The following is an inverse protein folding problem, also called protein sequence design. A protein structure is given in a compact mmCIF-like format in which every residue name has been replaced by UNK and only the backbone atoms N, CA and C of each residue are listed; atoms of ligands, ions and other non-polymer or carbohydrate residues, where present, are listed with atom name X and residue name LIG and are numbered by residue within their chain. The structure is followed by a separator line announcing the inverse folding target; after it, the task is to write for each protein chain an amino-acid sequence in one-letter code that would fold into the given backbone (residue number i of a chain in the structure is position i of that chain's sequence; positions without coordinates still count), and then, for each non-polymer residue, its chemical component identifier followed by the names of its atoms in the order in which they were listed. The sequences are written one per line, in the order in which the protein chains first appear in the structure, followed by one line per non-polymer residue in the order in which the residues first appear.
data_IF_372240734799
#
_entry.id   IF_372240734799
#
_cell.length_a   1.000
_cell.length_b   1.000
_cell.length_c   1.000
_cell.angle_alpha   90.00
_cell.angle_beta   90.00
_cell.angle_gamma   90.00
#
_symmetry.space_group_name_H-M   'P 1'
#
loop_
_entity.id
_entity.type
_entity.pdbx_description
1 polymer ?
#
# COMPACT_ATOMS: atom_id res chain seq x y z
N UNK A 1 24.43 61.09 -45.12
CA UNK A 1 25.50 61.79 -43.97
C UNK A 1 25.13 60.82 -42.49
N UNK A 2 25.88 59.86 -42.73
CA UNK A 2 27.17 59.49 -41.45
C UNK A 2 26.38 59.29 -40.22
N UNK A 3 27.34 58.91 -39.41
CA UNK A 3 28.13 56.99 -39.74
C UNK A 3 28.33 56.29 -38.70
N UNK A 4 28.00 54.66 -38.45
CA UNK A 4 28.99 54.14 -37.40
C UNK A 4 29.77 54.20 -37.21
N UNK A 5 31.08 54.03 -36.63
CA UNK A 5 31.27 52.64 -36.00
C UNK A 5 30.90 51.84 -34.81
N UNK A 6 30.16 50.55 -34.76
CA UNK A 6 31.00 49.09 -34.66
C UNK A 6 32.43 49.12 -33.93
N UNK A 7 31.89 47.74 -32.83
CA UNK A 7 33.13 46.93 -32.16
C UNK A 7 31.96 45.98 -30.84
N UNK A 8 32.20 44.36 -31.16
CA UNK A 8 31.96 43.64 -31.63
C UNK A 8 32.18 43.19 -30.22
N UNK A 9 31.67 41.05 -30.13
CA UNK A 9 31.79 39.78 -29.84
C UNK A 9 31.98 39.87 -28.02
N UNK A 10 31.57 38.74 -26.99
CA UNK A 10 31.16 37.70 -27.60
C UNK A 10 29.99 37.32 -26.90
N UNK A 11 29.22 36.20 -27.25
CA UNK A 11 28.26 35.35 -26.11
C UNK A 11 29.00 34.24 -24.78
N UNK A 12 28.08 33.65 -24.26
CA UNK A 12 28.01 32.43 -23.53
C UNK A 12 26.76 32.24 -22.64
N UNK A 13 26.05 31.11 -23.11
CA UNK A 13 25.65 30.53 -22.48
C UNK A 13 25.03 30.59 -21.17
N UNK A 14 23.92 30.10 -20.46
CA UNK A 14 23.84 30.07 -18.97
C UNK A 14 23.82 28.85 -18.44
N UNK A 15 25.00 28.84 -17.29
CA UNK A 15 25.15 27.51 -16.82
C UNK A 15 23.93 27.56 -15.56
N UNK A 16 23.43 26.29 -15.26
CA UNK A 16 22.88 25.74 -14.15
C UNK A 16 23.24 26.04 -12.47
N UNK A 17 22.46 26.47 -12.25
CA UNK A 17 22.73 26.72 -10.71
C UNK A 17 22.39 25.27 -9.79
N UNK A 18 23.29 24.70 -9.76
CA UNK A 18 23.42 23.91 -8.08
C UNK A 18 23.90 25.18 -7.17
N UNK A 19 22.70 24.75 -6.32
CA UNK A 19 22.09 25.40 -4.93
C UNK A 19 23.25 24.44 -3.77
N UNK A 20 24.03 25.21 -3.16
CA UNK A 20 24.98 24.50 -2.16
C UNK A 20 24.12 24.36 -0.73
N UNK A 21 24.22 23.32 -0.16
CA UNK A 21 23.53 22.64 0.92
C UNK A 21 24.82 23.09 1.85
N UNK A 22 24.94 23.88 3.11
CA UNK A 22 25.80 24.09 3.54
C UNK A 22 25.45 22.90 5.17
N UNK A 23 26.07 22.14 5.23
CA UNK A 23 26.01 21.46 6.59
C UNK A 23 26.59 22.08 7.40
N UNK A 24 25.93 22.79 8.78
CA UNK A 24 26.56 22.81 10.42
C UNK A 24 27.42 21.82 10.39
N UNK A 25 28.43 21.74 10.96
CA UNK A 25 29.03 20.99 11.47
C UNK A 25 29.33 21.43 13.22
N UNK A 26 28.67 20.89 14.30
CA UNK A 26 28.68 21.50 15.74
C UNK A 26 30.10 21.56 16.34
N UNK A 27 29.97 22.67 16.72
CA UNK A 27 31.87 23.00 17.51
C UNK A 27 31.90 22.66 18.71
N UNK A 28 31.84 21.18 19.00
CA UNK A 28 32.13 20.48 20.08
C UNK A 28 33.74 19.50 19.27
N UNK A 29 33.70 19.79 17.76
CA UNK A 29 35.38 18.86 17.15
C UNK A 29 36.22 19.89 17.17
N UNK A 30 36.44 20.52 18.08
CA UNK A 30 38.28 21.05 18.18
C UNK A 30 39.28 20.27 19.34
N UNK A 31 40.63 19.91 18.81
CA UNK A 31 41.29 19.32 19.51
C UNK A 31 41.26 17.57 19.57
N UNK A 32 41.68 17.28 18.06
CA UNK A 32 42.32 16.14 18.09
C UNK A 32 43.83 16.54 16.92
N UNK A 33 45.25 16.57 17.92
CA UNK A 33 46.56 16.85 17.24
C UNK A 33 46.64 15.48 16.17
N UNK A 34 46.21 15.55 15.46
CA UNK A 34 46.21 14.15 14.51
C UNK A 34 47.87 14.12 13.50
N UNK A 35 48.42 13.12 13.85
CA UNK A 35 49.85 13.59 12.80
C UNK A 35 49.82 13.31 11.39
N UNK A 36 51.00 14.43 10.82
CA UNK A 36 50.23 14.40 9.24
C UNK A 36 50.76 13.04 8.08
N UNK A 37 51.24 12.18 8.85
CA UNK A 37 51.14 10.64 7.94
C UNK A 37 49.89 10.33 7.51
N UNK A 38 48.80 10.03 8.71
CA UNK A 38 47.51 9.16 8.27
C UNK A 38 46.44 9.73 7.32
N UNK A 39 46.61 10.94 6.50
CA UNK A 39 45.70 11.67 5.39
C UNK A 39 45.11 10.77 4.31
N UNK A 40 45.75 9.64 3.69
CA UNK A 40 44.91 8.89 2.79
C UNK A 40 44.07 8.33 3.38
N UNK A 41 43.52 8.19 4.18
CA UNK A 41 42.41 6.99 4.69
C UNK A 41 40.99 7.62 5.22
N UNK A 42 40.92 8.44 5.36
CA UNK A 42 39.88 8.89 5.73
C UNK A 42 38.82 9.54 5.06
N UNK A 43 39.22 9.52 3.40
CA UNK A 43 37.99 10.08 2.31
C UNK A 43 37.54 9.09 2.04
N UNK A 44 38.31 7.27 1.76
CA UNK A 44 37.69 6.47 2.01
C UNK A 44 36.59 6.18 2.84
N UNK A 45 36.79 5.84 3.95
CA UNK A 45 35.59 5.98 5.23
C UNK A 45 34.41 6.76 5.26
N UNK A 46 34.49 7.86 4.22
CA UNK A 46 33.65 8.80 4.25
C UNK A 46 32.65 8.69 3.59
N UNK A 47 33.40 8.12 2.08
CA UNK A 47 32.36 7.72 0.93
C UNK A 47 31.34 6.28 1.39
N UNK A 48 32.27 5.62 2.02
CA UNK A 48 31.51 4.44 2.31
C UNK A 48 30.37 4.24 3.29
N UNK A 49 30.07 5.13 4.11
CA UNK A 49 29.45 5.54 5.49
C UNK A 49 27.94 6.09 5.11
N UNK A 50 28.30 6.98 3.35
CA UNK A 50 27.21 7.75 2.93
C UNK A 50 25.96 6.83 2.37
N UNK A 51 26.63 5.45 2.15
CA UNK A 51 25.33 4.21 1.26
C UNK A 51 24.53 3.28 2.46
N UNK A 52 24.81 3.56 3.45
CA UNK A 52 23.66 3.23 4.23
C UNK A 52 22.37 4.02 4.91
N UNK A 53 22.40 4.81 4.51
CA UNK A 53 21.37 5.87 5.03
C UNK A 53 20.09 5.38 3.54
N UNK A 54 19.92 3.82 3.09
CA UNK A 54 18.79 3.66 2.38
C UNK A 54 17.57 4.45 2.98
N UNK A 55 17.23 5.78 2.64
CA UNK A 55 15.92 6.16 2.42
C UNK A 55 15.27 4.78 2.14
N UNK A 56 14.34 4.09 3.33
CA UNK A 56 13.32 3.60 2.52
C UNK A 56 12.40 4.13 2.11
N UNK A 57 12.25 4.26 0.80
CA UNK A 57 11.01 4.42 0.02
C UNK A 57 9.71 4.08 0.42
N UNK A 58 8.86 4.97 1.02
CA UNK A 58 8.04 4.27 1.65
C UNK A 58 7.13 2.96 0.96
N UNK A 59 7.62 1.96 1.63
CA UNK A 59 7.34 0.48 1.04
C UNK A 59 5.85 0.88 0.96
N UNK A 60 5.53 -0.10 -0.13
CA UNK A 60 3.96 -0.05 -0.66
C UNK A 60 3.41 -0.98 0.35
N UNK A 61 3.93 -2.10 1.04
CA UNK A 61 3.63 -3.03 1.56
C UNK A 61 2.26 -2.72 2.91
N UNK A 62 1.42 -3.60 3.12
CA UNK A 62 0.14 -3.15 3.59
C UNK A 62 -0.55 -4.37 4.32
N UNK A 63 -1.25 -4.73 5.26
CA UNK A 63 -1.90 -5.71 5.92
C UNK A 63 -3.62 -5.44 6.29
N UNK A 64 -3.81 -6.45 6.16
CA UNK A 64 -5.43 -6.68 6.40
C UNK A 64 -5.57 -7.57 8.21
N UNK A 65 -5.56 -6.34 8.74
CA UNK A 65 -6.05 -6.72 10.08
C UNK A 65 -6.98 -6.74 10.21
N UNK A 66 -8.07 -7.42 11.03
CA UNK A 66 -9.53 -7.62 12.18
C UNK A 66 -9.14 -8.36 13.41
N UNK A 67 -8.15 -9.36 13.78
CA UNK A 67 -8.29 -10.08 14.62
C UNK A 67 -9.35 -9.24 16.81
N UNK A 68 -9.87 -9.75 16.97
CA UNK A 68 -10.44 -8.97 18.17
C UNK A 68 -9.79 -9.93 19.01
N UNK A 69 -9.24 -10.89 19.20
CA UNK A 69 -8.91 -11.93 20.27
C UNK A 69 -7.83 -11.55 20.72
N UNK A 70 -6.41 -11.62 19.15
CA UNK A 70 -5.58 -11.53 19.54
C UNK A 70 -4.56 -10.21 18.74
N UNK A 71 -5.35 -8.85 19.61
CA UNK A 71 -4.95 -7.62 18.59
C UNK A 71 -3.58 -7.21 18.76
N UNK A 72 -2.56 -7.98 19.94
CA UNK A 72 -1.01 -7.37 19.90
C UNK A 72 -0.26 -8.33 19.03
N UNK A 73 -0.71 -9.10 18.09
CA UNK A 73 0.09 -9.77 17.22
C UNK A 73 0.54 -8.66 15.56
N UNK A 74 -0.08 -7.30 15.76
CA UNK A 74 -0.08 -6.11 15.07
C UNK A 74 1.38 -5.90 15.48
N UNK A 75 1.83 -5.97 16.39
CA UNK A 75 3.18 -5.21 16.76
C UNK A 75 4.29 -5.95 16.47
N UNK A 76 4.17 -7.46 15.54
CA UNK A 76 5.13 -8.37 14.87
C UNK A 76 5.57 -7.36 13.47
N UNK A 77 4.82 -6.36 13.11
CA UNK A 77 4.37 -5.54 11.85
C UNK A 77 5.16 -4.40 11.76
N UNK A 78 5.47 -3.96 13.55
CA UNK A 78 6.24 -2.77 13.42
C UNK A 78 7.53 -2.36 13.69
N UNK A 79 8.18 -1.53 12.42
CA UNK A 79 9.62 -1.71 12.24
C UNK A 79 9.79 -2.68 11.14
N UNK A 80 8.68 -3.14 10.10
CA UNK A 80 8.82 -4.00 9.12
C UNK A 80 8.93 -3.19 8.13
N UNK A 81 8.97 -3.85 6.83
CA UNK A 81 8.51 -3.57 5.24
C UNK A 81 6.86 -2.90 5.00
N UNK A 82 5.94 -3.00 6.18
CA UNK A 82 4.56 -2.80 6.36
C UNK A 82 4.73 -1.43 6.84
N UNK A 83 3.73 -0.44 6.03
CA UNK A 83 3.87 1.12 6.50
C UNK A 83 2.22 1.37 6.23
N UNK A 84 1.15 0.12 6.55
CA UNK A 84 -0.02 0.64 5.90
C UNK A 84 -0.83 -0.62 6.64
N UNK A 85 -2.11 -0.34 7.33
CA UNK A 85 -2.95 -1.19 7.75
C UNK A 85 -4.74 -0.76 7.41
N UNK A 86 -5.43 -1.76 7.03
CA UNK A 86 -6.93 -1.67 7.57
C UNK A 86 -7.54 -2.86 8.13
N UNK A 87 -8.47 -2.57 8.18
CA UNK A 87 -9.39 -4.20 8.99
C UNK A 87 -10.81 -3.76 8.62
N UNK A 88 -11.15 -3.43 7.27
CA UNK A 88 -12.58 -3.25 7.33
C UNK A 88 -13.51 -2.11 7.37
N UNK A 89 -12.95 -2.26 8.29
CA UNK A 89 -13.63 -0.43 9.29
C UNK A 89 -13.44 0.60 9.17
N UNK A 90 -14.16 1.70 9.04
CA UNK A 90 -14.02 2.93 9.12
C UNK A 90 -13.32 3.68 10.14
N UNK A 91 -12.44 3.03 11.30
CA UNK A 91 -12.50 3.89 12.46
C UNK A 91 -11.22 3.22 12.77
N UNK A 92 -10.20 3.51 12.91
CA UNK A 92 -8.84 3.44 13.49
C UNK A 92 -8.86 2.57 14.77
N UNK A 93 -9.06 1.41 14.67
CA UNK A 93 -8.85 0.28 16.13
C UNK A 93 -7.63 0.58 17.17
N UNK A 94 -7.99 0.95 18.26
CA UNK A 94 -7.28 1.44 19.15
C UNK A 94 -5.91 0.62 19.38
N UNK A 95 -6.00 -0.84 19.25
CA UNK A 95 -4.50 -1.11 19.22
C UNK A 95 -3.99 -0.84 18.01
N UNK A 96 -3.94 0.22 16.93
CA UNK A 96 -2.78 0.33 16.15
C UNK A 96 -2.30 1.76 16.65
N UNK A 97 -2.67 2.66 17.63
CA UNK A 97 -1.99 3.38 18.22
C UNK A 97 -0.59 3.50 18.70
N UNK A 98 0.32 2.23 19.02
CA UNK A 98 0.96 2.19 18.53
C UNK A 98 1.87 0.80 18.39
N UNK A 99 1.61 1.44 16.69
CA UNK A 99 2.22 1.29 15.69
C UNK A 99 2.70 2.38 14.43
N UNK A 100 3.69 2.21 13.87
CA UNK A 100 4.11 3.62 12.93
C UNK A 100 3.40 3.48 11.71
N UNK A 101 2.40 2.11 11.47
CA UNK A 101 1.60 2.22 10.54
C UNK A 101 0.61 2.74 10.22
N UNK A 102 0.33 3.32 9.10
CA UNK A 102 -1.08 4.34 8.65
C UNK A 102 -2.29 3.41 8.68
N UNK A 103 -3.39 3.99 9.48
CA UNK A 103 -4.60 3.36 9.22
C UNK A 103 -5.12 3.68 7.90
N UNK A 104 -5.92 2.83 6.96
CA UNK A 104 -6.52 3.11 5.92
C UNK A 104 -8.44 2.71 6.01
N UNK A 105 -9.09 4.38 6.86
CA UNK A 105 -10.66 3.64 6.35
C UNK A 105 -11.06 3.25 5.29
N UNK A 106 -11.85 1.97 5.20
CA UNK A 106 -12.74 1.67 4.17
C UNK A 106 -14.15 1.89 5.01
N UNK A 107 -14.81 2.29 3.48
CA UNK A 107 -16.39 2.47 4.17
C UNK A 107 -16.72 0.61 2.74
N UNK A 108 -17.56 0.07 4.02
CA UNK A 108 -17.15 -1.33 3.52
C UNK A 108 -18.50 -1.70 2.94
N UNK A 109 -19.58 -0.84 2.91
CA UNK A 109 -21.02 -0.82 1.98
C UNK A 109 -21.63 -0.18 2.30
N UNK A 110 -22.81 0.11 1.97
CA UNK A 110 -24.39 0.89 2.15
C UNK A 110 -24.68 1.60 3.81
N UNK A 111 -23.88 0.24 4.89
CA UNK A 111 -24.69 0.67 5.76
C UNK A 111 -23.28 2.12 6.87
N UNK A 112 -24.26 3.09 7.24
CA UNK A 112 -23.59 3.90 7.92
C UNK A 112 -22.31 4.78 7.31
N UNK A 113 -23.08 4.62 5.82
CA UNK A 113 -22.37 5.95 4.84
C UNK A 113 -22.25 7.40 5.22
N UNK A 114 -23.08 7.74 5.49
CA UNK A 114 -23.43 9.07 6.01
C UNK A 114 -22.58 9.52 6.68
N UNK A 115 -22.02 8.47 8.39
CA UNK A 115 -21.34 8.83 8.90
C UNK A 115 -19.41 8.66 8.33
N UNK A 116 -19.48 8.37 8.09
CA UNK A 116 -18.32 8.15 6.89
C UNK A 116 -17.14 9.09 6.79
N UNK A 117 -17.90 10.11 5.95
CA UNK A 117 -17.05 11.61 6.31
C UNK A 117 -16.41 12.60 7.80
N UNK A 118 -16.88 11.80 8.37
CA UNK A 118 -16.96 12.56 10.07
C UNK A 118 -16.04 11.61 10.33
N UNK A 119 -15.92 10.53 10.22
CA UNK A 119 -14.79 9.36 11.07
C UNK A 119 -14.00 9.84 10.02
N UNK A 120 -13.71 9.71 8.94
CA UNK A 120 -12.17 10.10 8.36
C UNK A 120 -11.39 11.07 8.72
N UNK A 121 -12.76 12.01 8.83
CA UNK A 121 -12.12 13.41 9.59
C UNK A 121 -11.75 13.64 11.04
N UNK A 122 -12.14 12.92 11.59
CA UNK A 122 -12.24 12.12 13.49
C UNK A 122 -10.84 11.98 13.33
N UNK A 123 -10.28 10.95 12.42
CA UNK A 123 -8.98 10.88 12.39
C UNK A 123 -7.92 10.98 11.67
N UNK A 124 -7.76 12.16 10.74
CA UNK A 124 -7.32 12.62 9.80
C UNK A 124 -6.29 12.06 8.94
N UNK A 125 -7.54 10.91 8.16
CA UNK A 125 -7.01 9.99 7.57
C UNK A 125 -6.26 10.68 6.04
N UNK A 126 -5.46 10.09 5.37
CA UNK A 126 -5.40 11.01 4.23
C UNK A 126 -5.97 10.09 2.50
N UNK A 127 -6.19 8.67 2.96
CA UNK A 127 -6.20 8.00 1.88
C UNK A 127 -7.46 6.94 2.76
N UNK A 128 -8.42 6.96 1.77
CA UNK A 128 -9.41 5.94 2.13
C UNK A 128 -9.57 4.90 1.25
N UNK A 129 -10.31 3.55 1.14
CA UNK A 129 -10.61 2.11 0.63
C UNK A 129 -12.60 2.55 0.61
N UNK A 130 -13.05 2.59 -0.67
CA UNK A 130 -14.50 2.06 -1.24
C UNK A 130 -14.95 0.80 -0.75
N UNK A 131 -16.01 0.91 -1.66
CA UNK A 131 -16.68 -0.33 -0.97
C UNK A 131 -16.25 -1.56 -1.38
N UNK A 132 -16.51 -2.79 -0.30
CA UNK A 132 -15.50 -4.70 -0.43
C UNK A 132 -16.54 -5.22 -1.54
N UNK A 133 -15.98 -5.64 -2.28
CA UNK A 133 -16.46 -6.98 -3.32
C UNK A 133 -18.15 -6.32 -3.67
N UNK A 134 -18.71 -5.36 -4.20
CA UNK A 134 -19.97 -4.92 -4.46
C UNK A 134 -19.93 -5.98 -5.34
N UNK A 135 -19.43 -6.14 -6.13
CA UNK A 135 -19.81 -7.32 -7.08
C UNK A 135 -19.98 -8.47 -6.90
N UNK A 136 -20.20 -8.81 -6.09
CA UNK A 136 -20.37 -10.12 -5.33
C UNK A 136 -21.95 -9.82 -4.42
N UNK A 137 -22.95 -11.25 -4.39
CA UNK A 137 -23.69 -10.95 -3.70
C UNK A 137 -23.45 -11.47 -2.49
N UNK A 138 -22.65 -12.16 -1.93
CA UNK A 138 -22.35 -12.52 -0.97
C UNK A 138 -21.62 -11.62 0.28
N UNK A 139 -21.11 -10.24 -0.57
CA UNK A 139 -20.19 -9.93 0.19
C UNK A 139 -20.98 -8.01 0.18
N UNK A 140 -20.72 -6.93 -0.38
CA UNK A 140 -21.46 -5.62 0.55
C UNK A 140 -22.27 -5.56 -0.96
N UNK A 141 -22.38 -6.65 -2.44
CA UNK A 141 -23.93 -6.85 -3.16
C UNK A 141 -24.35 -5.48 -3.52
N UNK A 142 -23.49 -4.31 -4.04
CA UNK A 142 -24.26 -2.63 -3.92
C UNK A 142 -24.02 -2.75 -6.06
N UNK A 143 -25.38 -2.72 -6.71
CA UNK A 143 -25.35 -2.30 -7.65
C UNK A 143 -24.38 -1.13 -8.28
N UNK A 144 -23.31 -1.12 -9.72
CA UNK A 144 -22.97 0.29 -9.77
C UNK A 144 -23.49 1.71 -9.91
N UNK A 145 -24.79 1.47 -9.91
CA UNK A 145 -26.32 2.95 -9.43
C UNK A 145 -26.31 3.50 -7.92
N UNK A 146 -26.34 2.43 -7.52
CA UNK A 146 -26.06 2.96 -6.00
C UNK A 146 -25.23 2.92 -5.61
N UNK A 147 -24.41 2.62 -5.73
CA UNK A 147 -22.60 2.32 -5.18
C UNK A 147 -22.58 4.19 -5.74
N UNK A 148 -22.50 4.63 -7.02
CA UNK A 148 -22.23 5.74 -7.73
C UNK A 148 -22.96 7.00 -7.02
N UNK A 149 -24.42 6.53 -6.33
CA UNK A 149 -25.12 7.61 -5.84
C UNK A 149 -24.57 8.05 -4.52
N UNK A 150 -24.30 6.93 -3.83
CA UNK A 150 -23.25 7.08 -2.24
C UNK A 150 -22.43 7.50 -2.13
N UNK A 151 -21.29 7.32 -3.29
CA UNK A 151 -20.23 7.83 -3.43
C UNK A 151 -20.33 9.46 -3.73
N UNK A 152 -20.74 10.10 -4.78
CA UNK A 152 -21.59 11.34 -4.62
C UNK A 152 -21.77 12.39 -3.23
N UNK A 153 -22.51 11.17 -2.58
CA UNK A 153 -23.04 11.88 -1.33
C UNK A 153 -22.84 11.96 -0.35
N UNK A 154 -21.82 10.96 -0.52
CA UNK A 154 -20.66 10.52 1.32
C UNK A 154 -19.28 10.41 0.86
N UNK A 155 -18.88 10.28 -0.49
CA UNK A 155 -17.57 9.77 -0.22
C UNK A 155 -16.58 10.98 -0.68
N UNK A 156 -16.84 11.26 -1.84
CA UNK A 156 -17.05 12.34 -3.02
C UNK A 156 -16.30 13.81 -2.53
N UNK A 157 -17.07 14.05 -1.18
CA UNK A 157 -17.15 15.30 -0.66
C UNK A 157 -15.45 15.47 0.22
N UNK A 158 -15.00 14.32 0.60
CA UNK A 158 -13.47 13.98 1.30
C UNK A 158 -11.98 14.63 0.43
N UNK A 159 -12.66 14.40 -1.07
CA UNK A 159 -11.55 15.38 -2.22
C UNK A 159 -11.23 16.77 -1.71
N UNK A 160 -12.33 17.58 -1.41
CA UNK A 160 -12.12 18.71 -0.80
C UNK A 160 -11.15 18.99 0.35
N UNK A 161 -11.36 17.89 0.89
CA UNK A 161 -10.38 17.86 2.34
C UNK A 161 -8.64 17.40 2.07
N UNK A 162 -8.47 17.00 0.79
CA UNK A 162 -7.43 16.36 0.02
C UNK A 162 -7.51 14.91 0.77
N UNK A 163 -8.51 14.45 0.85
CA UNK A 163 -8.08 12.59 0.73
C UNK A 163 -7.92 11.85 -0.01
N UNK A 164 -7.20 11.17 -0.51
CA UNK A 164 -7.14 10.12 -1.54
C UNK A 164 -8.08 9.24 -1.75
N UNK A 165 -9.09 8.79 -2.72
CA UNK A 165 -10.32 8.09 -3.00
C UNK A 165 -9.77 6.94 -3.93
N UNK A 166 -9.75 5.92 -2.95
CA UNK A 166 -9.51 4.25 -3.71
C UNK A 166 -11.21 3.91 -3.79
N UNK A 167 -11.30 3.25 -4.96
CA UNK A 167 -12.99 3.24 -5.84
C UNK A 167 -13.04 1.73 -5.18
N UNK A 168 -14.39 1.28 -5.32
CA UNK A 168 -14.74 0.07 -4.83
C UNK A 168 -14.10 -0.82 -4.91
N UNK A 169 -13.57 -1.45 -4.09
CA UNK A 169 -12.05 -3.11 -4.63
C UNK A 169 -13.64 -3.84 -4.84
N UNK A 170 -13.11 -3.96 -6.31
CA UNK A 170 -13.86 -5.72 -6.82
C UNK A 170 -13.01 -6.95 -6.38
N UNK A 171 -13.71 -8.20 -6.58
CA UNK A 171 -13.27 -9.14 -6.57
C UNK A 171 -12.17 -9.85 -7.69
N UNK A 172 -11.70 -10.44 -8.15
CA UNK A 172 -11.37 -11.34 -8.72
C UNK A 172 -12.10 -12.55 -9.58
N UNK A 173 -13.37 -12.35 -9.08
CA UNK A 173 -14.95 -12.87 -10.77
C UNK A 173 -14.48 -11.94 -11.74
N UNK A 174 -15.01 -12.29 -12.99
CA UNK A 174 -15.36 -12.05 -14.05
C UNK A 174 -16.33 -10.50 -13.98
N UNK A 175 -16.99 -10.80 -13.03
CA UNK A 175 -17.56 -9.29 -12.74
C UNK A 175 -16.85 -8.23 -12.62
N UNK A 176 -15.68 -8.40 -11.75
CA UNK A 176 -14.91 -6.94 -11.41
C UNK A 176 -14.89 -5.84 -12.42
N UNK A 177 -14.60 -5.91 -13.76
CA UNK A 177 -14.32 -4.97 -14.29
C UNK A 177 -15.20 -4.46 -14.96
N UNK A 178 -16.32 -5.59 -15.63
CA UNK A 178 -17.81 -4.94 -15.80
C UNK A 178 -18.26 -3.73 -14.41
N UNK A 179 -18.13 -4.35 -13.76
CA UNK A 179 -18.89 -3.70 -12.42
C UNK A 179 -18.15 -2.35 -12.09
N UNK A 180 -16.75 -2.25 -11.80
CA UNK A 180 -16.16 -1.24 -12.21
C UNK A 180 -16.45 0.13 -13.36
N UNK A 181 -16.12 -0.31 -14.62
CA UNK A 181 -16.63 0.23 -15.54
C UNK A 181 -18.37 0.72 -15.81
N UNK A 182 -19.49 -0.09 -15.25
CA UNK A 182 -20.25 0.75 -15.29
C UNK A 182 -20.46 1.56 -14.00
N UNK A 183 -19.75 1.50 -12.80
CA UNK A 183 -19.69 2.49 -11.70
C UNK A 183 -18.99 3.49 -12.10
N UNK A 184 -18.28 3.71 -12.57
CA UNK A 184 -17.73 5.00 -13.38
C UNK A 184 -17.83 5.77 -14.73
N UNK A 185 -18.92 5.02 -15.35
CA UNK A 185 -19.93 5.52 -16.24
C UNK A 185 -21.08 6.31 -15.41
N UNK A 186 -21.72 5.64 -14.59
CA UNK A 186 -22.72 6.09 -13.39
C UNK A 186 -22.19 7.56 -12.64
N UNK A 187 -20.76 7.59 -12.11
CA UNK A 187 -20.07 8.27 -11.44
C UNK A 187 -19.49 9.79 -12.23
N UNK A 188 -20.00 10.52 -13.43
CA UNK A 188 -18.93 11.28 -14.07
C UNK A 188 -18.84 12.81 -13.31
N UNK A 189 -19.08 12.82 -12.26
CA UNK A 189 -18.72 13.93 -11.42
C UNK A 189 -17.78 13.75 -10.01
N UNK A 190 -17.56 11.85 -10.15
CA UNK A 190 -16.57 11.25 -9.25
C UNK A 190 -15.23 11.54 -9.18
N UNK A 191 -14.41 11.34 -8.25
CA UNK A 191 -13.15 11.05 -8.68
C UNK A 191 -11.93 10.20 -7.81
N UNK A 192 -11.49 9.92 -8.53
CA UNK A 192 -10.98 8.24 -7.73
C UNK A 192 -9.11 8.16 -8.23
N UNK A 193 -8.64 8.42 -7.06
CA UNK A 193 -6.95 8.27 -7.12
C UNK A 193 -6.05 7.01 -7.51
N UNK A 194 -6.95 6.26 -6.96
CA UNK A 194 -6.39 4.79 -7.09
C UNK A 194 -7.53 3.59 -7.31
N UNK A 195 -7.73 2.48 -7.93
CA UNK A 195 -8.26 1.34 -8.20
C UNK A 195 -7.85 -0.03 -7.22
N UNK A 196 -8.75 0.03 -5.89
CA UNK A 196 -8.30 -1.46 -5.52
C UNK A 196 -8.97 -2.53 -6.02
N UNK A 197 -8.04 -3.43 -5.72
CA UNK A 197 -8.65 -4.97 -6.44
C UNK A 197 -8.28 -6.04 -5.69
N UNK A 198 -8.85 -6.93 -5.55
CA UNK A 198 -8.45 -8.18 -5.27
C UNK A 198 -8.25 -9.40 -5.59
N UNK A 199 -7.09 -10.42 -5.19
CA UNK A 199 -6.97 -11.62 -6.13
C UNK A 199 -6.65 -12.81 -5.19
N UNK A 200 -7.63 -14.10 -5.44
CA UNK A 200 -7.43 -14.84 -5.43
C UNK A 200 -7.06 -16.18 -6.31
N UNK A 201 -6.25 -16.92 -5.74
CA UNK A 201 -6.11 -17.81 -7.24
C UNK A 201 -4.48 -18.79 -7.36
N UNK A 202 -4.24 -19.12 -8.25
CA UNK A 202 -2.88 -19.74 -8.28
C UNK A 202 -2.23 -19.34 -9.60
N UNK A 203 -0.46 -19.63 -9.70
CA UNK A 203 0.25 -19.26 -10.34
C UNK A 203 0.31 -17.59 -10.47
N UNK A 204 1.70 -17.36 -10.87
CA UNK A 204 2.11 -15.82 -10.89
C UNK A 204 1.72 -15.10 -11.78
N UNK A 205 1.91 -16.27 -13.20
CA UNK A 205 1.34 -15.23 -14.42
C UNK A 205 0.23 -14.72 -14.15
N UNK A 206 -1.00 -16.12 -13.81
CA UNK A 206 -2.39 -15.21 -13.88
C UNK A 206 -2.39 -14.17 -13.14
N UNK A 207 -1.65 -13.92 -12.24
CA UNK A 207 -2.18 -12.97 -11.21
C UNK A 207 -2.02 -11.87 -11.61
N UNK A 208 -0.36 -11.49 -12.71
CA UNK A 208 0.03 -10.37 -13.25
C UNK A 208 -0.68 -9.81 -14.33
N UNK A 209 -0.96 -10.99 -15.14
CA UNK A 209 -2.10 -10.95 -16.11
C UNK A 209 -3.02 -10.31 -15.73
N UNK A 210 -4.05 -10.64 -14.53
CA UNK A 210 -5.12 -9.97 -13.31
C UNK A 210 -4.75 -8.99 -13.26
N UNK A 211 -3.67 -8.10 -12.64
CA UNK A 211 -3.52 -7.12 -11.89
C UNK A 211 -2.71 -6.02 -13.47
N UNK A 212 -2.09 -6.52 -14.59
CA UNK A 212 -2.07 -5.58 -15.73
C UNK A 212 -3.71 -5.38 -16.09
N UNK A 213 -4.38 -6.57 -16.33
CA UNK A 213 -5.36 -6.15 -16.89
C UNK A 213 -6.62 -4.73 -16.51
N UNK A 214 -6.18 -4.62 -14.66
CA UNK A 214 -6.88 -3.22 -14.73
C UNK A 214 -6.34 -1.85 -15.07
N UNK A 215 -5.17 -2.07 -14.86
CA UNK A 215 -4.22 -0.36 -14.91
C UNK A 215 -4.08 -0.26 -16.63
N UNK A 216 -4.40 -1.45 -17.76
CA UNK A 216 -4.55 -1.48 -19.27
C UNK A 216 -5.73 -1.12 -19.32
N UNK A 217 -7.21 -1.60 -18.41
CA UNK A 217 -8.33 -1.47 -18.43
C UNK A 217 -8.65 0.31 -18.55
N UNK A 218 -7.98 1.07 -17.23
CA UNK A 218 -8.07 2.11 -16.45
C UNK A 218 -7.08 3.34 -16.12
N UNK A 219 -6.41 2.75 -16.81
CA UNK A 219 -4.85 3.94 -16.79
C UNK A 219 -4.58 4.64 -15.55
N UNK A 220 -5.52 3.86 -14.28
CA UNK A 220 -4.95 4.47 -13.04
C UNK A 220 -4.23 3.37 -11.81
N UNK A 221 -3.76 4.19 -11.26
CA UNK A 221 -2.88 3.73 -10.14
C UNK A 221 -3.65 2.74 -9.46
N UNK A 222 -2.80 1.25 -9.53
CA UNK A 222 -3.60 0.16 -8.74
C UNK A 222 -3.05 -0.12 -7.15
N UNK A 223 -3.88 -0.67 -6.29
CA UNK A 223 -3.74 -1.29 -4.97
C UNK A 223 -4.02 -2.22 -5.10
N UNK A 224 -3.49 -3.24 -4.47
CA UNK A 224 -3.94 -5.04 -4.42
C UNK A 224 -4.11 -4.85 -3.12
N UNK A 225 -5.40 -4.61 -2.48
CA UNK A 225 -5.93 -4.70 -1.29
C UNK A 225 -5.77 -5.83 -0.54
N UNK A 226 -6.19 -7.04 -1.65
CA UNK A 226 -6.10 -8.32 -0.57
C UNK A 226 -5.60 -9.29 -1.94
N UNK A 227 -4.45 -9.82 -1.69
CA UNK A 227 -3.62 -10.91 -2.40
C UNK A 227 -3.25 -12.56 -1.81
N UNK A 228 -3.99 -13.28 -1.97
CA UNK A 228 -3.00 -14.51 -1.92
C UNK A 228 -3.15 -15.95 -2.55
N UNK A 229 -2.32 -16.91 -2.63
CA UNK A 229 -1.82 -18.22 -3.36
C UNK A 229 -3.21 -18.77 -2.35
N UNK A 230 -4.22 -19.70 -3.42
CA UNK A 230 -4.65 -20.48 -3.24
C UNK A 230 -4.37 -22.12 -3.42
N UNK A 231 -2.90 -22.29 -3.80
CA UNK A 231 -2.31 -23.04 -3.20
C UNK A 231 -2.02 -23.84 -2.29
N UNK A 232 -2.69 -25.67 -2.16
CA UNK A 232 -2.04 -26.24 -0.79
C UNK A 232 -0.84 -26.71 -0.70
N UNK A 233 -0.13 -26.03 -1.64
CA UNK A 233 1.87 -26.15 -1.18
C UNK A 233 1.99 -25.00 -0.65
N UNK A 234 2.89 -25.33 0.93
CA UNK A 234 3.27 -24.35 1.58
C UNK A 234 4.39 -23.59 0.68
N UNK A 235 5.44 -24.59 -0.29
CA UNK A 235 6.29 -23.75 -0.91
C UNK A 235 5.77 -23.01 -1.78
N UNK A 236 4.66 -23.58 -2.89
CA UNK A 236 4.19 -22.53 -3.68
C UNK A 236 3.69 -21.61 -3.52
N UNK A 237 3.35 -21.81 -1.94
CA UNK A 237 2.87 -19.67 -1.59
C UNK A 237 3.69 -19.36 -1.30
N UNK A 238 4.46 -19.38 -0.28
CA UNK A 238 6.13 -19.02 -0.18
C UNK A 238 6.47 -18.48 -1.85
N UNK A 239 7.00 -19.17 -2.69
CA UNK A 239 7.27 -18.72 -3.86
C UNK A 239 6.97 -17.69 -4.38
N UNK A 240 5.21 -17.96 -4.75
CA UNK A 240 4.29 -17.01 -5.18
C UNK A 240 4.20 -15.66 -4.69
N UNK A 241 4.94 -15.53 -2.94
CA UNK A 241 4.69 -14.81 -1.89
C UNK A 241 5.92 -13.65 -2.55
N UNK A 242 6.90 -14.35 -2.51
CA UNK A 242 8.47 -13.94 -3.33
C UNK A 242 8.33 -13.33 -4.42
N UNK A 243 7.65 -13.87 -5.40
CA UNK A 243 7.93 -13.18 -6.56
C UNK A 243 6.23 -12.42 -7.18
N UNK A 244 5.64 -12.37 -6.12
CA UNK A 244 5.05 -11.23 -6.21
C UNK A 244 4.94 -9.77 -5.66
N UNK A 245 5.57 -10.07 -4.96
CA UNK A 245 6.16 -9.07 -4.02
C UNK A 245 6.76 -8.08 -5.13
N UNK A 246 7.91 -8.89 -5.97
CA UNK A 246 9.50 -8.06 -6.58
C UNK A 246 8.37 -8.00 -7.99
N UNK A 247 7.51 -8.29 -8.57
CA UNK A 247 6.47 -7.76 -9.27
C UNK A 247 5.74 -6.57 -8.89
N UNK A 248 5.18 -6.82 -8.07
CA UNK A 248 4.30 -5.69 -7.60
C UNK A 248 5.21 -4.36 -7.12
N UNK A 249 6.51 -4.39 -6.70
CA UNK A 249 7.50 -3.41 -6.50
C UNK A 249 8.49 -2.52 -7.51
N UNK A 250 8.26 -3.62 -8.28
CA UNK A 250 9.03 -3.19 -9.50
C UNK A 250 8.19 -2.84 -11.04
N UNK A 251 6.81 -2.33 -10.45
CA UNK A 251 5.53 -1.41 -11.07
C UNK A 251 5.52 0.09 -10.52
N UNK A 252 5.91 0.83 -11.21
CA UNK A 252 5.59 2.03 -10.67
C UNK A 252 4.09 2.41 -10.97
N UNK A 253 2.85 2.22 -11.18
CA UNK A 253 1.48 2.40 -11.61
C UNK A 253 0.72 1.04 -10.18
N UNK A 254 1.49 0.25 -9.19
CA UNK A 254 1.40 -0.10 -8.24
C UNK A 254 1.93 1.00 -6.79
N UNK A 255 0.95 1.06 -6.58
CA UNK A 255 1.58 2.14 -5.14
C UNK A 255 1.18 1.46 -3.85
N UNK A 256 0.59 0.26 -3.71
CA UNK A 256 0.31 -0.21 -2.30
C UNK A 256 -0.85 -1.79 -2.55
N UNK A 257 -0.41 -2.63 -1.78
CA UNK A 257 -0.58 -4.17 -2.01
C UNK A 257 -1.11 -4.47 -0.37
N UNK A 258 -1.52 -5.39 0.13
CA UNK A 258 -1.52 -5.97 1.05
C UNK A 258 -1.75 -7.47 1.32
N UNK A 259 -0.61 -8.29 1.09
CA UNK A 259 -1.27 -9.60 1.47
C UNK A 259 -2.39 -10.65 2.35
N UNK A 260 -3.04 -11.20 2.23
CA UNK A 260 -4.52 -11.47 2.79
C UNK A 260 -3.78 -12.53 3.77
N UNK A 261 -3.76 -12.88 5.13
CA UNK A 261 -3.58 -11.40 5.89
C UNK A 261 -2.78 -11.88 7.09
N UNK A 262 -2.84 -11.06 8.11
CA UNK A 262 -2.18 -11.28 9.20
C UNK A 262 -2.90 -12.27 10.53
N UNK A 263 -2.38 -13.03 10.36
CA UNK A 263 -3.33 -13.62 11.72
C UNK A 263 -2.85 -15.44 11.98
N UNK A 264 -2.93 -15.93 13.31
CA UNK A 264 -2.44 -16.95 13.69
C UNK A 264 -3.25 -18.41 13.17
N UNK A 265 -3.01 -19.13 12.88
CA UNK A 265 -3.43 -20.59 12.49
C UNK A 265 -4.11 -21.25 13.95
N UNK A 266 -5.12 -20.91 14.32
CA UNK A 266 -5.67 -21.45 15.54
C UNK A 266 -7.41 -22.26 15.25
N UNK A 267 -7.44 -23.16 15.60
CA UNK A 267 -8.66 -23.94 15.55
C UNK A 267 -10.03 -22.77 16.05
N UNK A 268 -10.48 -21.96 15.81
CA UNK A 268 -11.24 -21.36 15.95
C UNK A 268 -10.81 -19.18 16.01
N UNK A 269 -9.78 -19.16 15.40
CA UNK A 269 -9.44 -17.67 15.20
C UNK A 269 -10.21 -16.75 14.62
N UNK A 270 -10.66 -16.00 15.32
CA UNK A 270 -11.28 -14.99 14.27
C UNK A 270 -11.30 -15.10 12.77
N UNK A 271 -10.44 -15.39 12.34
CA UNK A 271 -9.81 -15.48 10.56
C UNK A 271 -10.98 -16.99 10.16
N UNK A 272 -10.93 -18.31 11.02
CA UNK A 272 -11.21 -19.26 10.95
C UNK A 272 -13.08 -19.22 11.02
N UNK A 273 -13.23 -18.16 11.73
CA UNK A 273 -14.39 -17.76 12.05
C UNK A 273 -15.32 -16.98 11.51
N UNK A 274 -15.06 -15.68 10.72
CA UNK A 274 -15.75 -14.54 10.99
C UNK A 274 -15.44 -14.21 9.20
N UNK A 275 -14.46 -14.40 8.76
CA UNK A 275 -13.98 -14.15 6.86
C UNK A 275 -15.23 -14.29 6.85
N UNK A 276 -15.91 -13.42 5.76
CA UNK A 276 -17.09 -14.40 5.11
C UNK A 276 -17.14 -15.37 4.95
N UNK A 277 -17.85 -16.45 5.18
CA UNK A 277 -17.88 -17.55 4.41
C UNK A 277 -18.01 -17.79 3.09
N UNK A 278 -18.09 -16.78 2.11
CA UNK A 278 -17.22 -16.61 0.80
C UNK A 278 -16.05 -16.83 0.91
N UNK A 279 -15.32 -15.77 1.06
CA UNK A 279 -13.60 -15.96 0.91
C UNK A 279 -13.07 -17.38 1.41
N UNK A 280 -13.59 -17.28 2.55
CA UNK A 280 -12.88 -18.81 3.47
C UNK A 280 -13.53 -20.38 2.49
N UNK A 281 -14.72 -20.41 2.19
CA UNK A 281 -15.15 -21.33 1.38
C UNK A 281 -15.33 -21.40 0.01
N UNK A 282 -15.12 -20.54 -0.66
CA UNK A 282 -15.21 -20.41 -2.04
C UNK A 282 -13.58 -20.85 -2.56
N UNK A 283 -12.43 -20.43 -1.20
CA UNK A 283 -10.82 -21.03 -2.32
C UNK A 283 -10.41 -22.07 -0.86
N UNK A 284 -10.74 -21.97 0.25
CA UNK A 284 -10.14 -22.89 1.25
C UNK A 284 -8.68 -22.44 1.53
N UNK A 285 -8.78 -20.81 2.15
CA UNK A 285 -6.98 -20.77 2.39
C UNK A 285 -6.28 -20.94 3.99
N UNK A 286 -7.15 -21.73 4.65
CA UNK A 286 -7.20 -22.01 5.62
C UNK A 286 -5.83 -22.56 6.37
N UNK A 287 -4.89 -23.24 5.36
CA UNK A 287 -3.94 -24.02 5.82
C UNK A 287 -2.52 -23.31 5.17
N UNK A 288 -2.52 -22.33 4.42
CA UNK A 288 -0.89 -21.96 3.96
C UNK A 288 -0.60 -20.69 3.71
N UNK A 289 -1.72 -19.82 4.12
CA UNK A 289 -1.60 -18.24 3.87
C UNK A 289 -2.03 -17.47 5.53
N UNK A 290 -1.43 -17.71 6.55
CA UNK A 290 -1.24 -17.31 7.61
C UNK A 290 -0.05 -16.63 7.68
N UNK A 291 0.56 -15.58 8.34
CA UNK A 291 1.87 -14.68 8.47
C UNK A 291 2.48 -15.02 9.67
N UNK A 292 2.08 -15.87 11.06
CA UNK A 292 1.76 -16.11 12.29
C UNK A 292 1.64 -17.57 13.00
N UNK A 293 2.85 -17.91 13.05
CA UNK A 293 2.56 -19.52 13.86
C UNK A 293 1.56 -19.21 15.12
N UNK A 294 1.79 -20.54 15.86
CA UNK A 294 0.82 -20.78 16.69
C UNK A 294 1.06 -19.50 18.28
N UNK A 295 2.36 -18.77 18.29
CA UNK A 295 2.78 -18.62 19.53
C UNK A 295 2.55 -16.65 18.95
N UNK A 296 2.04 -16.23 17.65
CA UNK A 296 2.04 -14.80 17.44
C UNK A 296 3.38 -14.19 16.68
N UNK A 297 4.43 -15.24 16.46
CA UNK A 297 5.54 -14.89 15.96
C UNK A 297 5.35 -15.30 14.38
N UNK A 298 6.11 -14.66 13.50
CA UNK A 298 6.17 -14.76 11.95
C UNK A 298 6.95 -16.43 11.88
N UNK A 299 5.92 -17.02 10.74
CA UNK A 299 6.54 -18.20 10.03
C UNK A 299 7.29 -18.07 9.00
N UNK A 300 7.69 -18.33 8.42
CA UNK A 300 8.12 -18.65 7.05
C UNK A 300 7.31 -17.66 6.08
N UNK A 301 6.42 -17.27 5.94
CA UNK A 301 5.59 -16.56 4.83
C UNK A 301 5.21 -15.08 5.10
N UNK A 302 5.20 -15.31 6.85
CA UNK A 302 5.25 -13.97 7.79
C UNK A 302 7.00 -13.09 7.54
N UNK A 303 7.86 -13.87 7.71
CA UNK A 303 9.05 -13.39 7.20
C UNK A 303 9.54 -12.76 5.59
N UNK A 304 8.95 -13.87 4.57
CA UNK A 304 9.20 -13.07 3.40
C UNK A 304 8.32 -11.84 3.25
N UNK A 305 7.30 -11.79 3.73
CA UNK A 305 5.94 -10.72 3.77
C UNK A 305 6.60 -9.45 4.37
N UNK A 306 6.84 -9.90 5.93
CA UNK A 306 7.15 -9.09 6.80
C UNK A 306 8.43 -7.98 6.86
N UNK A 307 9.55 -8.91 6.35
CA UNK A 307 10.81 -8.62 6.36
C UNK A 307 11.88 -8.58 5.00
N UNK A 308 11.17 -9.54 4.01
CA UNK A 308 11.88 -9.96 3.04
C UNK A 308 12.99 -10.40 3.23
N UNK A 309 13.15 -11.89 3.80
CA UNK A 309 14.38 -12.38 3.84
C UNK A 309 13.64 -13.60 3.61
N UNK A 310 14.23 -14.11 2.99
CA UNK A 310 15.24 -15.70 2.54
C UNK A 310 15.98 -16.41 3.41
#
# INVERSE_FOLDING_TARGET
MCMSPTSDRAGVEPFLGLAYLAVLVPTWARQVDADPEQVPDLLEALVVVALASGSFAATKRGLAFADSDNTGDIAVADGTQVSWVYNWGSTAPSYLKNTDMTYIPMQWGEDNADNFMAEVQAQNAKTILGFNEPDLSSQSDITPMTAASLWVQYIQPLKAHGVRLGSPAVSSAPSGIPWLSQFFGNCTECTFDFIPIHWYGDGLDNFKDYVESFYDKFSSPVWVTEFASTSSSVNEVEDFCTDAIAFLDGQNWIEGYAWFALYRQESGSYYSKRIPSSVVSQYDLSITTDLLDVNGQPNTLGDIYLHGTN
#
